data_IF_186496524901
#
_entry.id   IF_186496524901
#
_cell.length_a   1.000
_cell.length_b   1.000
_cell.length_c   1.000
_cell.angle_alpha   90.00
_cell.angle_beta   90.00
_cell.angle_gamma   90.00
#
_symmetry.space_group_name_H-M   'P 1'
#
loop_
_entity.id
_entity.type
_entity.pdbx_description
1 polymer ?
#
# COMPACT_ATOMS: atom_id res chain seq x y z
N UNK A 1 19.47 15.30 -19.66
CA UNK A 1 18.37 14.82 -19.04
C UNK A 1 17.05 15.36 -19.78
N UNK A 2 17.26 16.83 -20.26
CA UNK A 2 15.97 17.02 -21.43
C UNK A 2 15.84 15.94 -22.09
N UNK A 3 16.56 15.23 -23.12
CA UNK A 3 15.83 14.33 -24.00
C UNK A 3 15.22 13.13 -23.55
N UNK A 4 15.70 12.75 -22.01
CA UNK A 4 15.27 11.59 -21.55
C UNK A 4 13.76 12.29 -20.80
N UNK A 5 13.52 13.21 -20.09
CA UNK A 5 13.08 13.94 -19.78
C UNK A 5 11.35 13.81 -20.52
N UNK A 6 11.38 13.81 -22.20
CA UNK A 6 10.37 13.94 -22.86
C UNK A 6 9.63 12.62 -23.10
N UNK A 7 10.36 11.59 -22.53
CA UNK A 7 9.81 9.75 -22.36
C UNK A 7 9.61 9.25 -21.12
N UNK A 8 10.37 9.75 -19.91
CA UNK A 8 10.69 9.00 -18.40
C UNK A 8 10.82 10.23 -17.57
N UNK A 9 9.89 10.85 -17.54
CA UNK A 9 9.89 12.16 -16.11
C UNK A 9 10.80 11.42 -14.99
N UNK A 10 10.18 10.40 -14.62
CA UNK A 10 10.48 9.98 -12.89
C UNK A 10 11.51 9.47 -13.11
N UNK A 11 12.14 9.13 -13.93
CA UNK A 11 13.57 8.62 -14.52
C UNK A 11 14.61 9.24 -14.45
N UNK A 12 14.11 10.53 -15.16
CA UNK A 12 14.88 11.72 -15.36
C UNK A 12 15.39 12.38 -13.78
N UNK A 13 14.19 12.52 -13.50
CA UNK A 13 14.72 12.87 -11.80
C UNK A 13 15.14 12.13 -10.86
N UNK A 14 15.02 10.40 -11.34
CA UNK A 14 16.02 10.26 -10.16
C UNK A 14 17.58 9.94 -10.80
N UNK A 15 17.91 9.82 -11.89
CA UNK A 15 18.81 9.94 -12.75
C UNK A 15 20.03 11.53 -12.10
N UNK A 16 18.97 12.29 -12.46
CA UNK A 16 19.43 13.37 -11.67
C UNK A 16 19.75 13.50 -10.49
N UNK A 17 19.06 13.08 -9.38
CA UNK A 17 19.54 13.38 -8.03
C UNK A 17 20.59 12.10 -7.60
N UNK A 18 20.79 11.23 -8.73
CA UNK A 18 21.93 10.47 -8.52
C UNK A 18 23.22 11.00 -8.45
N UNK A 19 23.34 11.91 -9.70
CA UNK A 19 24.49 12.22 -10.16
C UNK A 19 24.56 13.85 -9.07
N UNK A 20 23.57 14.47 -8.82
CA UNK A 20 23.91 15.14 -7.64
C UNK A 20 24.56 15.24 -6.43
N UNK A 21 23.96 13.80 -6.39
CA UNK A 21 24.57 13.53 -4.76
C UNK A 21 26.02 12.79 -4.92
N UNK A 22 26.70 11.88 -6.24
CA UNK A 22 27.70 12.01 -6.54
C UNK A 22 28.84 12.65 -6.06
N UNK A 23 27.96 14.34 -7.40
CA UNK A 23 28.63 15.23 -7.28
C UNK A 23 29.23 15.92 -5.96
N UNK A 24 28.09 16.12 -4.89
CA UNK A 24 27.98 16.95 -3.31
C UNK A 24 29.29 15.82 -3.22
N UNK A 25 29.02 14.30 -3.23
CA UNK A 25 29.88 13.60 -2.10
C UNK A 25 31.75 14.20 -2.66
N UNK A 26 31.93 13.88 -3.84
CA UNK A 26 32.87 14.51 -4.43
C UNK A 26 33.46 15.83 -4.00
N UNK A 27 32.98 16.80 -3.79
CA UNK A 27 33.34 18.21 -3.22
C UNK A 27 33.52 17.94 -1.78
N UNK A 28 32.59 17.27 -1.26
CA UNK A 28 32.76 16.87 0.35
C UNK A 28 34.35 15.83 0.93
N UNK A 29 34.61 15.61 -0.54
CA UNK A 29 35.93 14.71 -0.11
C UNK A 29 37.18 15.44 -0.91
N UNK A 30 36.98 16.30 -1.52
CA UNK A 30 38.19 17.13 -1.97
C UNK A 30 38.37 17.00 -3.33
N UNK A 31 37.75 15.75 -3.97
CA UNK A 31 37.98 15.42 -5.29
C UNK A 31 37.72 16.69 -6.31
N UNK A 32 37.10 17.43 -6.37
CA UNK A 32 36.53 18.63 -7.22
C UNK A 32 35.83 19.65 -5.84
N UNK A 33 36.36 20.99 -6.45
CA UNK A 33 35.98 21.95 -6.17
C UNK A 33 34.81 23.13 -6.88
N UNK A 34 34.61 22.12 -7.95
CA UNK A 34 33.85 22.89 -9.22
C UNK A 34 32.22 22.61 -8.85
N UNK A 35 31.31 23.25 -8.69
CA UNK A 35 30.28 23.54 -8.63
C UNK A 35 29.41 22.28 -9.12
N UNK A 36 28.52 21.79 -8.08
CA UNK A 36 27.60 21.03 -8.74
C UNK A 36 26.78 21.37 -9.70
N UNK A 37 26.77 20.70 -11.14
CA UNK A 37 26.12 20.82 -12.47
C UNK A 37 24.93 20.62 -12.61
N UNK A 38 24.50 19.83 -11.47
CA UNK A 38 22.46 19.46 -11.28
C UNK A 38 22.23 20.73 -10.75
N UNK A 39 22.85 21.99 -10.12
CA UNK A 39 22.39 23.16 -9.63
C UNK A 39 21.86 23.70 -10.48
N UNK A 40 20.43 24.33 -10.72
CA UNK A 40 19.49 25.29 -11.28
C UNK A 40 18.92 24.39 -12.29
N UNK A 41 19.18 23.07 -12.49
CA UNK A 41 17.93 22.30 -13.54
C UNK A 41 16.98 22.04 -12.33
N UNK A 42 15.87 22.65 -13.29
CA UNK A 42 14.57 21.90 -12.88
C UNK A 42 14.19 20.67 -12.88
N UNK A 43 13.32 19.82 -11.36
CA UNK A 43 12.51 18.61 -11.42
C UNK A 43 11.96 18.70 -12.68
N UNK A 44 11.43 17.54 -13.06
CA UNK A 44 10.31 17.29 -13.73
C UNK A 44 8.87 17.04 -12.71
N UNK A 45 7.67 17.57 -13.54
CA UNK A 45 6.72 17.44 -12.64
C UNK A 45 6.49 16.14 -12.77
N UNK A 46 6.23 15.16 -11.15
CA UNK A 46 5.51 13.86 -11.40
C UNK A 46 4.25 14.07 -10.92
N UNK A 47 3.49 12.81 -11.17
CA UNK A 47 2.35 12.56 -10.92
C UNK A 47 2.13 11.35 -9.85
N UNK A 48 1.74 11.50 -8.78
CA UNK A 48 1.70 10.06 -8.25
C UNK A 48 0.61 9.33 -8.54
N UNK A 49 0.65 8.00 -7.75
CA UNK A 49 -0.63 7.30 -8.91
C UNK A 49 -1.75 7.62 -7.99
N UNK A 50 -2.98 7.71 -8.79
CA UNK A 50 -4.52 8.38 -8.16
C UNK A 50 -5.38 7.24 -8.43
N UNK A 51 -5.13 5.99 -7.76
CA UNK A 51 -6.28 4.81 -8.75
C UNK A 51 -7.23 4.79 -7.13
N UNK A 52 -8.44 5.05 -7.59
CA UNK A 52 -8.98 4.32 -5.84
C UNK A 52 -9.56 3.08 -6.89
N UNK A 53 -9.64 1.83 -5.48
CA UNK A 53 -9.94 0.62 -6.07
C UNK A 53 -11.41 0.64 -5.43
N UNK A 54 -12.64 0.61 -6.64
CA UNK A 54 -14.40 0.29 -6.38
C UNK A 54 -14.43 -0.80 -5.34
N UNK A 55 -15.68 -1.07 -5.05
CA UNK A 55 -15.96 -2.09 -4.35
C UNK A 55 -16.23 -3.35 -5.60
N UNK A 56 -16.54 -2.88 -6.55
CA UNK A 56 -17.01 -3.76 -8.03
C UNK A 56 -15.67 -4.05 -8.23
N UNK A 57 -14.38 -3.63 -8.20
CA UNK A 57 -13.48 -3.78 -8.96
C UNK A 57 -12.72 -4.64 -8.21
N UNK A 58 -12.57 -4.70 -6.34
CA UNK A 58 -12.40 -5.48 -5.46
C UNK A 58 -12.61 -6.90 -5.14
N UNK A 59 -14.42 -6.85 -5.30
CA UNK A 59 -15.23 -8.17 -5.28
C UNK A 59 -14.75 -8.42 -6.56
N UNK A 60 -14.93 -8.03 -8.19
CA UNK A 60 -14.35 -9.07 -8.62
C UNK A 60 -12.71 -9.80 -8.77
N UNK A 61 -11.67 -9.46 -8.27
CA UNK A 61 -10.81 -9.78 -8.23
C UNK A 61 -10.67 -11.05 -7.62
N UNK A 62 -11.64 -10.57 -6.06
CA UNK A 62 -11.99 -11.42 -4.82
C UNK A 62 -12.50 -12.39 -5.71
N UNK A 63 -13.47 -12.62 -6.41
CA UNK A 63 -14.09 -13.83 -6.96
C UNK A 63 -13.31 -14.92 -7.48
N UNK A 64 -12.12 -14.33 -8.39
CA UNK A 64 -11.33 -14.83 -9.55
C UNK A 64 -10.24 -15.66 -8.57
N UNK A 65 -9.59 -14.81 -7.23
CA UNK A 65 -8.85 -14.96 -6.09
C UNK A 65 -8.92 -17.04 -5.48
N UNK A 66 -7.51 -17.36 -5.73
CA UNK A 66 -7.34 -18.52 -4.89
C UNK A 66 -7.72 -17.82 -2.93
N UNK A 67 -7.51 -19.03 -2.54
CA UNK A 67 -8.18 -18.76 -1.17
C UNK A 67 -6.81 -17.92 -0.10
N UNK A 68 -5.90 -18.40 -0.66
CA UNK A 68 -4.67 -17.88 -0.14
C UNK A 68 -4.54 -15.88 -0.76
N UNK A 69 -4.84 -16.12 -1.56
CA UNK A 69 -4.51 -14.87 -2.17
C UNK A 69 -6.36 -13.56 -1.36
N UNK A 70 -7.46 -14.20 -1.50
CA UNK A 70 -8.52 -13.86 -0.44
C UNK A 70 -8.11 -13.13 0.69
N UNK A 71 -7.18 -14.38 1.58
CA UNK A 71 -7.06 -13.99 3.35
C UNK A 71 -6.46 -12.92 2.98
N UNK A 72 -5.45 -12.54 1.26
CA UNK A 72 -4.26 -11.57 1.36
C UNK A 72 -4.86 -10.69 1.35
N UNK A 73 -5.88 -10.53 0.37
CA UNK A 73 -6.82 -9.06 0.10
C UNK A 73 -7.46 -8.40 0.84
N UNK A 74 -8.00 -9.79 1.80
CA UNK A 74 -9.03 -8.84 3.09
C UNK A 74 -8.28 -8.38 4.10
N UNK A 75 -6.83 -9.20 4.74
CA UNK A 75 -5.93 -8.87 5.69
C UNK A 75 -5.55 -7.14 5.26
N UNK A 76 -4.73 -7.01 3.85
CA UNK A 76 -4.33 -5.59 3.28
C UNK A 76 -5.68 -4.87 3.62
N UNK A 77 -7.44 -4.65 3.19
CA UNK A 77 -8.49 -3.98 3.47
C UNK A 77 -8.51 -3.66 4.54
N UNK A 78 -8.62 -4.87 5.92
CA UNK A 78 -9.22 -4.11 6.75
C UNK A 78 -8.08 -3.92 7.89
N UNK A 79 -7.04 -4.08 7.73
CA UNK A 79 -5.66 -3.62 8.48
C UNK A 79 -4.94 -2.30 7.65
N UNK A 80 -5.57 -1.97 6.38
CA UNK A 80 -4.59 -0.97 5.75
C UNK A 80 -3.74 -1.11 5.41
N UNK A 81 -2.48 -2.41 5.65
CA UNK A 81 -0.85 -2.45 5.43
C UNK A 81 -0.58 -2.27 4.32
N UNK A 82 0.96 -2.46 4.13
CA UNK A 82 1.50 -2.99 2.70
C UNK A 82 1.90 -4.06 2.80
N UNK A 83 1.54 -4.33 1.07
CA UNK A 83 1.66 -5.87 0.49
C UNK A 83 2.60 -6.53 1.53
N UNK A 84 4.26 -5.87 1.21
CA UNK A 84 5.45 -6.44 2.23
C UNK A 84 4.91 -7.02 4.26
N UNK A 85 4.00 -6.06 4.91
CA UNK A 85 3.66 -5.90 6.03
C UNK A 85 2.47 -6.86 6.62
N UNK A 86 1.74 -7.01 5.30
CA UNK A 86 0.87 -7.81 5.41
C UNK A 86 1.50 -9.79 5.35
N UNK A 87 2.27 -9.84 4.39
CA UNK A 87 2.27 -11.16 4.25
C UNK A 87 3.99 -11.62 5.84
N UNK A 88 4.01 -10.59 6.34
CA UNK A 88 4.79 -11.12 7.55
C UNK A 88 3.55 -11.26 8.90
N UNK A 89 2.53 -10.90 8.65
CA UNK A 89 1.53 -10.88 9.68
C UNK A 89 1.64 -12.41 10.63
N UNK A 90 1.30 -12.92 11.38
CA UNK A 90 1.98 -13.77 12.77
C UNK A 90 0.49 -14.28 13.19
N UNK A 91 0.61 -15.53 13.64
CA UNK A 91 -0.44 -15.83 14.66
C UNK A 91 -0.11 -15.47 16.19
N UNK A 92 1.37 -15.21 16.11
CA UNK A 92 2.40 -14.43 17.29
C UNK A 92 1.52 -13.25 17.57
N UNK A 93 1.31 -12.44 16.47
CA UNK A 93 1.07 -10.97 16.24
C UNK A 93 -0.12 -10.78 17.16
N UNK A 94 -0.95 -11.73 17.38
CA UNK A 94 -2.07 -11.56 18.27
C UNK A 94 -2.04 -11.75 19.63
N UNK A 95 -2.60 -10.63 20.12
CA UNK A 95 -2.49 -10.61 21.29
C UNK A 95 -3.57 -9.37 22.24
N UNK A 96 -3.67 -10.09 23.26
CA UNK A 96 -4.98 -9.22 24.18
C UNK A 96 -6.07 -8.95 23.01
N UNK A 97 -6.21 -9.61 22.29
CA UNK A 97 -8.11 -9.16 21.30
C UNK A 97 -7.37 -8.07 19.93
N UNK A 98 -5.81 -8.10 20.05
CA UNK A 98 -5.43 -6.94 19.07
C UNK A 98 -4.21 -7.96 18.40
N UNK A 99 -4.59 -6.65 17.37
CA UNK A 99 -3.65 -7.48 16.36
C UNK A 99 -2.10 -6.77 16.26
N UNK A 100 -1.00 -6.76 16.58
CA UNK A 100 0.36 -6.19 16.57
C UNK A 100 0.76 -5.80 15.51
N UNK A 101 1.43 -4.96 15.35
CA UNK A 101 1.89 -4.73 13.58
C UNK A 101 2.96 -3.94 13.88
N UNK A 102 4.31 -4.09 13.25
CA UNK A 102 5.20 -3.01 13.30
C UNK A 102 5.97 -2.93 11.95
N UNK A 103 5.62 -1.75 11.16
CA UNK A 103 5.64 -1.57 9.80
C UNK A 103 7.01 -1.91 9.40
N UNK A 104 7.55 -2.18 8.13
CA UNK A 104 9.00 -2.31 7.92
C UNK A 104 9.43 -1.32 7.51
N UNK A 105 8.73 -0.19 6.88
CA UNK A 105 9.35 1.11 6.20
C UNK A 105 9.36 2.03 7.13
N UNK A 106 8.73 2.09 8.02
CA UNK A 106 8.40 3.12 8.67
C UNK A 106 9.23 2.69 10.45
N UNK A 107 8.97 1.79 10.78
CA UNK A 107 9.23 1.65 12.35
C UNK A 107 7.85 1.92 13.23
N UNK A 108 6.66 2.44 12.72
CA UNK A 108 5.33 2.93 12.65
C UNK A 108 4.96 1.38 13.69
N UNK A 109 4.73 1.45 14.91
CA UNK A 109 4.09 0.16 15.85
C UNK A 109 2.25 0.88 16.05
N UNK A 110 1.43 -0.27 15.66
CA UNK A 110 0.07 -0.24 15.87
C UNK A 110 -0.41 -1.30 16.33
N UNK A 111 -1.77 -1.07 17.05
CA UNK A 111 -2.18 -2.08 17.58
C UNK A 111 -4.04 -2.34 16.60
N UNK A 112 -4.10 -3.12 16.33
CA UNK A 112 -5.79 -2.87 15.59
C UNK A 112 -6.37 -3.77 15.79
N UNK A 113 -7.81 -3.22 16.62
CA UNK A 113 -8.58 -3.94 17.50
C UNK A 113 -9.23 -5.38 16.81
N UNK A 114 -9.55 -6.35 17.09
CA UNK A 114 -9.49 -7.33 16.42
C UNK A 114 -11.07 -7.62 16.46
N UNK A 115 -12.04 -7.37 15.49
CA UNK A 115 -13.41 -7.13 15.73
C UNK A 115 -13.89 -7.46 14.63
N UNK A 116 -15.45 -7.37 14.29
CA UNK A 116 -16.24 -7.48 13.20
C UNK A 116 -15.91 -8.54 12.13
N UNK A 117 -15.41 -8.24 11.27
CA UNK A 117 -14.68 -8.76 10.03
C UNK A 117 -13.16 -9.59 10.14
N UNK A 118 -12.62 -8.64 10.72
CA UNK A 118 -11.03 -8.69 11.07
C UNK A 118 -11.19 -10.33 11.74
N UNK A 119 -11.88 -10.52 12.81
CA UNK A 119 -12.37 -10.99 13.75
C UNK A 119 -12.50 -12.72 13.29
N UNK A 120 -13.65 -12.32 11.89
CA UNK A 120 -14.04 -13.84 11.28
C UNK A 120 -13.14 -14.00 10.04
N UNK A 121 -12.45 -12.82 9.61
CA UNK A 121 -11.05 -13.38 9.56
C UNK A 121 -10.05 -14.30 9.58
N UNK A 122 -9.93 -13.74 10.76
CA UNK A 122 -8.91 -14.66 11.65
C UNK A 122 -9.01 -16.05 12.04
N UNK A 123 -10.42 -15.90 12.62
CA UNK A 123 -11.03 -17.49 12.59
C UNK A 123 -11.44 -18.30 11.53
N UNK A 124 -11.60 -17.97 10.24
CA UNK A 124 -11.64 -18.58 8.81
C UNK A 124 -10.35 -19.71 8.39
N UNK A 125 -9.02 -18.12 8.89
CA UNK A 125 -7.66 -18.87 8.64
C UNK A 125 -7.24 -19.77 9.66
N UNK A 126 -7.72 -19.71 10.85
CA UNK A 126 -7.27 -20.69 12.53
C UNK A 126 -8.15 -21.74 12.14
N UNK A 127 -9.62 -21.85 11.20
CA UNK A 127 -10.47 -23.11 11.38
C UNK A 127 -9.85 -23.96 10.17
N UNK A 128 -8.92 -23.53 8.98
CA UNK A 128 -8.93 -24.36 8.02
C UNK A 128 -7.65 -25.62 8.49
N UNK A 129 -8.11 -26.80 7.76
CA UNK A 129 -7.59 -27.89 7.72
C UNK A 129 -6.77 -27.66 6.71
N UNK A 130 -5.16 -27.40 7.11
CA UNK A 130 -3.90 -27.33 6.68
C UNK A 130 -2.63 -28.91 6.47
N UNK A 131 -2.25 -29.06 5.81
CA UNK A 131 -0.98 -29.88 5.83
C UNK A 131 0.18 -30.02 6.92
N UNK A 132 0.21 -28.73 6.73
CA UNK A 132 1.30 -28.04 7.64
C UNK A 132 0.59 -26.90 8.48
N UNK A 133 0.61 -26.94 9.46
CA UNK A 133 0.38 -25.47 10.73
C UNK A 133 1.55 -24.56 10.69
N UNK A 134 1.56 -23.74 9.61
CA UNK A 134 2.30 -22.35 9.73
C UNK A 134 1.94 -21.91 10.70
N UNK A 135 3.08 -20.06 10.73
CA UNK A 135 2.35 -19.53 12.08
C UNK A 135 2.10 -18.19 11.08
N UNK A 136 2.17 -17.63 9.73
CA UNK A 136 1.75 -16.88 8.67
C UNK A 136 -0.01 -16.55 9.13
N UNK A 137 -0.51 -15.44 9.06
CA UNK A 137 -1.84 -15.46 8.52
C UNK A 137 -2.15 -15.72 7.00
N UNK A 138 -1.36 -15.34 5.99
CA UNK A 138 -1.51 -15.18 5.04
C UNK A 138 -0.61 -16.59 4.49
N UNK A 139 -1.74 -18.20 3.83
CA UNK A 139 -0.79 -19.11 3.92
C UNK A 139 -1.42 -19.99 2.30
N UNK A 140 -0.61 -20.09 2.07
CA UNK A 140 -1.09 -21.35 0.73
C UNK A 140 -1.76 -22.50 1.13
N UNK A 141 -2.09 -23.29 -0.12
CA UNK A 141 -2.75 -24.64 0.14
C UNK A 141 -2.44 -25.68 1.02
N UNK A 142 -1.12 -25.64 1.35
CA UNK A 142 -0.16 -26.38 2.40
C UNK A 142 0.04 -25.69 3.41
N UNK A 143 -0.15 -24.73 3.53
CA UNK A 143 0.21 -24.16 4.80
C UNK A 143 1.24 -23.44 5.03
N UNK A 144 2.33 -23.47 3.70
CA UNK A 144 3.31 -22.58 4.01
C UNK A 144 2.93 -21.25 3.94
N UNK A 145 4.20 -20.13 4.47
CA UNK A 145 3.91 -18.76 3.83
C UNK A 145 3.94 -18.03 2.42
N UNK A 146 3.48 -16.78 2.01
CA UNK A 146 3.59 -16.70 0.69
C UNK A 146 4.60 -15.71 0.59
N UNK A 147 5.59 -15.99 -0.37
CA UNK A 147 6.57 -14.95 -1.13
C UNK A 147 5.94 -13.91 -1.51
N UNK A 148 6.89 -12.51 -1.65
CA UNK A 148 6.12 -11.54 -2.47
C UNK A 148 5.95 -11.84 -3.70
N UNK A 149 6.35 -12.85 -4.60
CA UNK A 149 6.66 -12.67 -6.08
C UNK A 149 4.91 -13.83 -5.89
N UNK A 150 4.65 -14.74 -5.32
CA UNK A 150 3.86 -16.01 -5.32
C UNK A 150 2.28 -14.92 -5.22
N UNK A 151 2.20 -13.76 -3.99
CA UNK A 151 1.16 -13.10 -3.78
C UNK A 151 1.45 -12.20 -5.18
N UNK A 152 2.11 -11.76 -6.32
CA UNK A 152 2.24 -10.95 -6.93
C UNK A 152 1.76 -11.84 -8.21
N UNK A 153 2.27 -12.89 -8.70
CA UNK A 153 1.55 -14.17 -9.53
C UNK A 153 0.44 -14.05 -9.28
N UNK A 154 -0.50 -14.48 -8.24
CA UNK A 154 -2.04 -15.13 -7.67
C UNK A 154 -2.51 -13.79 -8.55
N UNK A 155 -2.13 -12.52 -7.37
CA UNK A 155 -2.80 -11.50 -7.65
C UNK A 155 -2.88 -10.57 -9.38
N UNK A 156 -2.01 -10.98 -10.31
CA UNK A 156 -1.76 -10.61 -11.72
C UNK A 156 -2.85 -11.69 -12.05
N UNK A 157 -2.84 -13.31 -12.24
CA UNK A 157 -3.31 -14.08 -12.57
C UNK A 157 -5.13 -13.63 -12.05
N UNK A 158 -5.72 -14.11 -11.09
CA UNK A 158 -6.71 -12.97 -11.02
C UNK A 158 -7.67 -11.65 -11.21
N UNK A 159 -6.63 -10.77 -11.37
CA UNK A 159 -6.66 -9.13 -11.86
C UNK A 159 -6.97 -9.35 -13.58
N UNK A 160 -6.44 -10.56 -14.39
CA UNK A 160 -6.55 -10.69 -15.66
C UNK A 160 -7.75 -11.55 -16.07
N UNK A 161 -7.98 -12.55 -15.12
CA UNK A 161 -9.46 -12.81 -15.19
C UNK A 161 -10.63 -12.28 -15.05
N UNK A 162 -10.60 -11.53 -13.95
CA UNK A 162 -11.38 -9.87 -13.69
C UNK A 162 -11.65 -8.78 -14.73
N UNK A 163 -10.46 -8.77 -15.45
CA UNK A 163 -10.30 -8.00 -16.06
C UNK A 163 -10.44 -6.20 -15.80
N UNK A 164 -9.88 -6.48 -14.86
CA UNK A 164 -10.05 -4.61 -14.12
C UNK A 164 -8.53 -4.62 -13.82
N UNK A 165 -8.25 -3.33 -13.36
CA UNK A 165 -6.70 -2.66 -13.67
C UNK A 165 -6.42 -1.88 -12.08
N UNK A 166 -5.93 -2.88 -11.48
CA UNK A 166 -5.16 -1.96 -10.06
C UNK A 166 -4.10 -3.04 -9.64
N UNK A 167 -3.63 -2.33 -8.88
CA UNK A 167 -2.29 -3.14 -8.00
C UNK A 167 -2.25 -3.59 -6.76
N UNK A 168 -1.87 -4.48 -6.12
CA UNK A 168 -2.48 -4.67 -4.57
C UNK A 168 -2.30 -3.98 -3.69
N UNK A 169 -1.01 -2.89 -4.02
CA UNK A 169 -0.89 -1.61 -2.78
C UNK A 169 -2.28 -0.87 -2.93
N UNK A 170 -2.73 -0.95 -3.91
CA UNK A 170 -4.02 0.31 -4.15
C UNK A 170 -5.01 0.02 -3.42
N UNK A 171 -4.98 -1.39 -2.69
CA UNK A 171 -5.85 -1.89 -1.89
C UNK A 171 -5.30 -0.90 -0.29
N UNK A 172 -4.04 -0.24 -0.14
CA UNK A 172 -4.09 0.47 1.27
C UNK A 172 -5.19 1.68 0.95
N UNK A 173 -4.78 2.06 -0.36
CA UNK A 173 -5.55 3.51 -0.38
C UNK A 173 -6.85 3.41 -0.39
N UNK A 174 -7.65 1.81 -0.71
CA UNK A 174 -8.92 1.50 -0.93
C UNK A 174 -9.42 2.22 0.94
N UNK A 175 -8.79 1.04 1.51
CA UNK A 175 -9.42 0.53 2.70
C UNK A 175 -8.69 2.67 3.66
N UNK A 176 -7.82 2.99 3.92
CA UNK A 176 -8.00 4.51 3.71
C UNK A 176 -8.98 5.20 3.59
N UNK A 177 -9.70 4.75 2.40
CA UNK A 177 -10.72 5.69 1.95
C UNK A 177 -12.05 5.34 2.54
N UNK A 178 -12.37 4.04 2.80
CA UNK A 178 -13.54 3.60 2.88
C UNK A 178 -13.75 3.72 4.56
N UNK A 179 -12.08 4.11 5.26
CA UNK A 179 -12.84 4.06 6.74
C UNK A 179 -13.17 5.74 7.34
N UNK A 180 -13.54 6.37 6.07
CA UNK A 180 -14.95 7.50 6.47
C UNK A 180 -14.40 8.95 7.11
N UNK A 181 -12.60 8.85 6.96
CA UNK A 181 -12.37 9.97 7.95
C UNK A 181 -10.99 9.89 8.13
N UNK A 182 -10.52 11.61 7.82
CA UNK A 182 -9.19 11.30 7.50
C UNK A 182 -8.30 11.08 9.00
N UNK A 183 -8.47 11.61 9.49
CA UNK A 183 -8.05 11.28 11.11
C UNK A 183 -8.16 9.61 11.42
N UNK A 184 -9.02 8.74 10.93
CA UNK A 184 -8.95 7.73 10.97
C UNK A 184 -8.53 7.07 9.58
N UNK A 185 -8.08 6.97 9.11
CA UNK A 185 -7.05 6.54 7.89
C UNK A 185 -5.95 6.89 8.60
N UNK A 186 -5.34 8.11 8.71
CA UNK A 186 -3.96 8.42 9.60
C UNK A 186 -3.55 7.38 10.50
N UNK A 187 -4.72 6.64 11.41
CA UNK A 187 -4.30 6.04 12.42
C UNK A 187 -4.67 4.78 11.84
N UNK A 188 -5.04 4.23 11.04
CA UNK A 188 -5.40 2.68 10.60
C UNK A 188 -3.66 2.32 9.84
N UNK A 189 -3.75 3.68 8.77
CA UNK A 189 -1.94 3.41 8.01
C UNK A 189 -0.70 4.07 8.81
N UNK A 190 -0.58 4.36 10.11
CA UNK A 190 0.45 4.55 10.94
C UNK A 190 1.43 5.65 10.07
N UNK A 191 0.61 6.63 9.36
CA UNK A 191 0.94 7.85 9.16
C UNK A 191 1.51 9.08 10.28
N UNK A 192 2.59 9.23 10.10
CA UNK A 192 3.03 10.86 11.36
C UNK A 192 2.62 11.77 10.77
N UNK A 193 1.90 12.14 9.84
CA UNK A 193 1.37 13.26 8.94
C UNK A 193 0.37 12.85 8.73
N UNK A 194 -0.88 14.10 8.54
CA UNK A 194 -1.82 14.53 8.22
C UNK A 194 -2.10 14.71 6.87
N UNK A 195 -0.75 15.30 6.27
CA UNK A 195 -0.51 15.45 4.47
C UNK A 195 0.05 14.27 3.65
N UNK A 196 0.40 13.08 4.51
CA UNK A 196 0.90 12.02 3.91
C UNK A 196 -0.85 11.22 4.04
N UNK A 197 -1.84 11.12 4.97
CA UNK A 197 -2.73 10.51 4.77
C UNK A 197 -3.67 10.99 3.25
N UNK A 198 -3.58 12.36 3.37
CA UNK A 198 -4.59 13.34 1.95
C UNK A 198 -4.08 12.41 1.07
N UNK A 199 -3.05 11.91 0.65
CA UNK A 199 -2.32 11.06 -0.47
C UNK A 199 -2.99 10.03 -0.53
N UNK A 200 -3.38 9.08 0.54
CA UNK A 200 -4.12 8.03 0.49
C UNK A 200 -5.55 7.76 0.33
N UNK A 201 -6.43 8.81 1.01
CA UNK A 201 -7.10 9.00 1.07
C UNK A 201 -8.15 9.69 -0.47
N UNK A 202 -8.42 8.76 -1.09
CA UNK A 202 -9.03 9.08 -2.37
C UNK A 202 -10.46 9.61 -2.29
N UNK A 203 -10.89 10.82 -2.98
CA UNK A 203 -11.98 11.29 -3.81
C UNK A 203 -12.69 10.48 -4.62
N UNK A 204 -13.61 9.58 -4.01
CA UNK A 204 -14.61 8.55 -4.43
C UNK A 204 -15.78 9.40 -4.79
N UNK A 205 -15.91 9.55 -6.32
CA UNK A 205 -16.56 9.98 -7.21
C UNK A 205 -16.94 11.76 -6.99
N UNK A 206 -15.99 12.16 -6.70
CA UNK A 206 -16.35 13.68 -6.28
C UNK A 206 -17.23 14.00 -4.94
N UNK A 207 -16.81 14.77 -3.93
CA UNK A 207 -17.52 14.82 -3.17
C UNK A 207 -18.66 15.41 -3.18
N UNK A 208 -20.31 14.71 -2.74
CA UNK A 208 -21.18 15.31 -2.63
C UNK A 208 -21.46 16.63 -1.82
N UNK A 209 -21.21 17.66 -2.45
CA UNK A 209 -21.68 18.82 -1.67
C UNK A 209 -23.05 18.98 -1.24
N UNK A 210 -23.44 19.12 -0.62
CA UNK A 210 -24.83 19.56 0.12
C UNK A 210 -25.31 21.01 -0.86
N UNK A 211 -26.14 20.98 -1.62
CA UNK A 211 -26.60 22.81 -2.05
C UNK A 211 -26.58 23.39 -0.88
N UNK A 212 -26.62 25.01 -1.02
CA UNK A 212 -26.90 25.85 -0.16
C UNK A 212 -28.37 26.26 0.06
N UNK A 213 -28.95 26.30 0.89
CA UNK A 213 -30.29 26.45 0.94
C UNK A 213 -30.56 28.01 0.97
N UNK A 214 -31.16 28.86 0.33
CA UNK A 214 -31.57 30.37 0.32
C UNK A 214 -32.38 30.14 1.80
N UNK A 215 -31.89 31.66 2.81
CA UNK A 215 -32.91 31.86 3.55
C UNK A 215 -33.64 33.04 2.74
N UNK A 216 -34.86 32.43 2.50
CA UNK A 216 -36.17 33.85 2.01
C UNK A 216 -36.95 33.44 3.17
#
# INVERSE_FOLDING_TARGET
MEARGATAKVRANREKALLSHVWNFARAKGYTTLPNPCAGIKNHRERGRDKYVSDGEYKAVWQKADQALRDAMDLAYLTGQRPSDVLKLSMTDIQDGTLAIKQAKTGTKLRILIEGELAALIDRIKGREQKTKGLRLVQDENGHHLTYWQLASRFEEARAAAKVMFQFRDIRAKAATDVGGLDSAQQLLGHASRAMSEHYVKKVAGTKVKPVNRKI
#
